data_IF_824688198964
#
_entry.id   IF_824688198964
#
_cell.length_a   1.000
_cell.length_b   1.000
_cell.length_c   1.000
_cell.angle_alpha   90.00
_cell.angle_beta   90.00
_cell.angle_gamma   90.00
#
_symmetry.space_group_name_H-M   'P 1'
#
loop_
_entity.id
_entity.type
_entity.pdbx_description
1 polymer ?
#
# COMPACT_ATOMS: atom_id res chain seq x y z
N UNK A 1 -21.29 -18.73 -5.42
CA UNK A 1 -20.31 -17.55 -5.75
C UNK A 1 -19.21 -17.57 -4.78
N UNK A 2 -18.16 -17.39 -4.48
CA UNK A 2 -17.24 -17.81 -3.11
C UNK A 2 -16.52 -16.27 -3.32
N UNK A 3 -16.29 -15.44 -1.72
CA UNK A 3 -15.88 -14.19 -1.53
C UNK A 3 -14.46 -14.95 -0.53
N UNK A 4 -13.52 -14.58 -1.00
CA UNK A 4 -12.38 -14.81 0.11
C UNK A 4 -12.14 -13.49 1.03
N UNK A 5 -11.81 -13.50 1.96
CA UNK A 5 -11.26 -12.53 3.17
C UNK A 5 -10.00 -12.96 3.61
N UNK A 6 -8.89 -11.92 3.68
CA UNK A 6 -7.53 -12.25 4.35
C UNK A 6 -7.51 -11.73 6.25
N UNK A 7 -8.82 -10.40 6.23
CA UNK A 7 -9.00 -9.52 7.13
C UNK A 7 -10.51 -9.99 7.46
N UNK A 8 -10.94 -9.35 8.45
CA UNK A 8 -12.48 -8.82 8.89
C UNK A 8 -12.65 -7.69 7.69
N UNK A 9 -14.03 -7.94 7.09
CA UNK A 9 -14.85 -7.16 6.22
C UNK A 9 -15.83 -6.72 6.47
N UNK A 10 -16.43 -5.71 7.35
CA UNK A 10 -17.90 -5.05 7.54
C UNK A 10 -19.47 -5.34 6.28
N UNK A 11 -18.28 -5.30 5.00
CA UNK A 11 -18.90 -5.69 3.49
C UNK A 11 -18.86 -6.68 3.22
N UNK A 12 -19.06 -7.63 3.64
CA UNK A 12 -18.78 -9.03 3.06
C UNK A 12 -20.21 -9.98 2.46
N UNK A 13 -20.91 -9.86 3.34
CA UNK A 13 -22.54 -9.94 3.16
C UNK A 13 -23.10 -8.87 2.15
N UNK A 14 -23.27 -7.72 2.09
CA UNK A 14 -23.80 -7.13 0.75
C UNK A 14 -22.52 -6.79 -0.59
N UNK A 15 -21.53 -7.01 -0.58
CA UNK A 15 -20.80 -7.88 -1.91
C UNK A 15 -21.16 -8.89 -2.36
N UNK A 16 -21.49 -9.95 -1.57
CA UNK A 16 -22.16 -11.52 -1.91
C UNK A 16 -23.49 -11.14 -2.35
N UNK A 17 -24.39 -10.12 -1.43
CA UNK A 17 -25.83 -9.57 -1.97
C UNK A 17 -25.83 -9.13 -3.69
N UNK A 18 -24.92 -8.35 -3.51
CA UNK A 18 -25.00 -7.71 -5.45
C UNK A 18 -24.06 -9.03 -5.81
N UNK A 19 -23.55 -9.46 -5.85
CA UNK A 19 -23.00 -10.53 -6.91
C UNK A 19 -24.18 -11.47 -6.97
N UNK A 20 -24.84 -12.07 -6.15
CA UNK A 20 -25.66 -12.81 -6.52
C UNK A 20 -26.87 -11.89 -7.62
N UNK A 21 -27.20 -10.92 -7.05
CA UNK A 21 -28.01 -10.37 -7.97
C UNK A 21 -27.58 -10.18 -9.51
N UNK A 22 -26.35 -9.66 -9.56
CA UNK A 22 -25.10 -9.38 -11.11
C UNK A 22 -25.83 -11.09 -11.66
N UNK A 23 -25.66 -12.56 -11.05
CA UNK A 23 -25.32 -13.81 -11.51
C UNK A 23 -26.42 -13.87 -11.90
N UNK A 24 -27.51 -13.55 -11.40
CA UNK A 24 -29.04 -14.32 -10.96
C UNK A 24 -29.80 -13.61 -13.01
N UNK A 25 -29.37 -12.12 -12.94
CA UNK A 25 -29.65 -11.12 -13.65
C UNK A 25 -28.95 -11.29 -15.28
N UNK A 26 -27.37 -11.40 -15.04
CA UNK A 26 -26.71 -12.11 -16.33
C UNK A 26 -26.17 -13.40 -16.59
N UNK A 27 -26.50 -14.26 -15.85
CA UNK A 27 -25.93 -15.61 -16.30
C UNK A 27 -25.18 -15.85 -17.02
N UNK A 28 -23.49 -15.26 -16.46
CA UNK A 28 -22.53 -15.46 -17.58
C UNK A 28 -21.99 -16.59 -17.32
N UNK A 29 -21.40 -16.90 -18.39
CA UNK A 29 -21.26 -18.55 -18.99
C UNK A 29 -22.56 -19.73 -18.95
N UNK A 30 -23.80 -19.50 -19.83
CA UNK A 30 -24.99 -20.20 -19.23
C UNK A 30 -24.77 -21.25 -20.23
N UNK A 31 -23.24 -21.71 -21.31
CA UNK A 31 -23.50 -23.19 -21.63
C UNK A 31 -22.50 -23.93 -21.00
N UNK A 32 -21.90 -23.54 -19.45
CA UNK A 32 -21.15 -24.03 -18.86
C UNK A 32 -21.85 -24.12 -17.42
N UNK A 33 -22.70 -23.42 -17.24
CA UNK A 33 -23.29 -23.13 -15.51
C UNK A 33 -24.48 -23.48 -15.80
N UNK A 34 -25.65 -24.66 -15.29
CA UNK A 34 -26.80 -24.84 -14.85
C UNK A 34 -27.33 -23.69 -13.80
N UNK A 35 -27.90 -22.77 -14.61
CA UNK A 35 -28.58 -21.55 -13.45
C UNK A 35 -30.06 -21.82 -12.84
N UNK A 36 -30.37 -23.34 -13.31
CA UNK A 36 -31.55 -23.82 -12.89
C UNK A 36 -31.25 -24.65 -11.33
N UNK A 37 -30.01 -24.68 -10.67
CA UNK A 37 -29.59 -25.09 -9.85
C UNK A 37 -29.25 -24.11 -8.82
N UNK A 38 -29.53 -23.71 -7.36
CA UNK A 38 -29.18 -23.05 -6.17
C UNK A 38 -28.19 -22.47 -6.60
N UNK A 39 -27.87 -20.97 -6.25
CA UNK A 39 -26.90 -19.84 -6.50
C UNK A 39 -26.33 -20.19 -4.77
N UNK A 40 -25.70 -20.82 -4.86
CA UNK A 40 -24.62 -21.04 -3.32
C UNK A 40 -23.68 -19.46 -3.02
N UNK A 41 -24.15 -18.51 -2.03
CA UNK A 41 -23.02 -18.19 -1.38
C UNK A 41 -22.26 -18.23 -0.36
N UNK A 42 -21.08 -18.59 -0.36
CA UNK A 42 -19.88 -18.77 0.54
C UNK A 42 -18.90 -17.65 1.06
N UNK A 43 -19.28 -17.59 1.77
CA UNK A 43 -18.29 -16.49 2.67
C UNK A 43 -17.16 -17.32 3.31
N UNK A 44 -15.63 -17.13 3.12
CA UNK A 44 -14.15 -17.18 4.04
C UNK A 44 -13.48 -16.48 3.95
N UNK A 45 -13.31 -16.03 5.49
CA UNK A 45 -13.03 -14.95 6.41
C UNK A 45 -12.45 -16.02 7.71
N UNK A 46 -11.27 -14.93 8.29
CA UNK A 46 -10.27 -15.20 9.79
C UNK A 46 -11.83 -14.91 10.59
N UNK A 47 -12.53 -13.85 10.40
CA UNK A 47 -13.48 -13.31 11.39
C UNK A 47 -14.65 -12.62 10.71
N UNK A 48 -15.58 -12.44 11.70
CA UNK A 48 -16.94 -11.95 10.96
C UNK A 48 -17.59 -10.30 11.44
N UNK A 49 -17.33 -9.45 10.81
CA UNK A 49 -18.28 -8.03 11.89
C UNK A 49 -19.53 -8.78 12.05
N UNK A 50 -20.48 -8.13 13.24
CA UNK A 50 -21.23 -7.71 14.13
C UNK A 50 -22.37 -7.42 13.26
N UNK A 51 -22.16 -6.43 11.99
CA UNK A 51 -22.94 -6.03 10.70
C UNK A 51 -23.24 -7.54 9.23
N UNK A 52 -22.23 -8.26 9.34
CA UNK A 52 -21.99 -8.99 8.97
C UNK A 52 -23.48 -10.40 9.29
N UNK A 53 -23.27 -10.41 10.57
CA UNK A 53 -23.64 -11.15 11.48
C UNK A 53 -25.70 -10.89 10.84
N UNK A 54 -25.31 -9.21 11.23
CA UNK A 54 -26.57 -8.81 11.57
C UNK A 54 -27.65 -9.32 9.92
N UNK A 55 -26.78 -9.02 9.04
CA UNK A 55 -27.32 -9.04 7.48
C UNK A 55 -27.69 -10.15 7.26
N UNK A 56 -26.68 -11.08 7.48
CA UNK A 56 -27.41 -12.31 7.32
C UNK A 56 -28.18 -13.09 8.17
N UNK A 57 -29.01 -12.97 9.26
CA UNK A 57 -29.89 -13.11 10.13
C UNK A 57 -31.21 -12.81 9.44
N UNK A 58 -31.20 -12.06 8.60
CA UNK A 58 -32.43 -11.09 8.12
C UNK A 58 -32.22 -11.18 6.72
N UNK A 59 -31.41 -11.93 6.26
CA UNK A 59 -31.38 -11.63 4.61
C UNK A 59 -32.52 -12.56 3.97
N UNK A 60 -32.93 -13.01 3.11
CA UNK A 60 -33.66 -13.97 2.43
C UNK A 60 -32.91 -15.06 1.72
N UNK A 61 -31.54 -14.24 1.21
CA UNK A 61 -30.11 -15.53 0.89
C UNK A 61 -29.70 -16.63 1.48
N UNK A 62 -29.31 -17.34 1.07
CA UNK A 62 -28.80 -18.62 2.26
C UNK A 62 -27.41 -18.10 1.67
N UNK A 63 -26.68 -18.10 3.07
CA UNK A 63 -25.04 -17.94 3.11
C UNK A 63 -24.40 -18.90 3.82
N UNK A 64 -23.48 -19.64 2.98
CA UNK A 64 -22.53 -20.27 3.76
C UNK A 64 -21.40 -19.67 4.51
N UNK A 65 -21.31 -19.39 6.10
CA UNK A 65 -20.41 -18.31 6.39
C UNK A 65 -18.63 -20.05 7.13
N UNK A 66 -17.79 -19.47 6.62
CA UNK A 66 -16.66 -20.24 6.88
C UNK A 66 -15.51 -19.88 7.25
N UNK A 67 -15.25 -19.98 8.74
CA UNK A 67 -13.79 -19.21 8.80
C UNK A 67 -12.57 -20.22 8.71
N UNK A 68 -12.15 -19.12 8.52
CA UNK A 68 -10.48 -19.62 8.36
C UNK A 68 -9.49 -19.08 9.21
N UNK A 69 -8.00 -20.19 9.23
CA UNK A 69 -7.32 -19.92 10.17
C UNK A 69 -6.06 -20.36 9.49
N UNK A 70 -4.75 -20.08 9.82
CA UNK A 70 -3.56 -20.90 9.53
C UNK A 70 -2.59 -20.88 10.54
N UNK A 71 -2.21 -22.57 11.17
CA UNK A 71 -2.31 -23.20 11.96
C UNK A 71 -0.58 -23.20 11.62
N UNK A 72 0.81 -23.20 12.05
CA UNK A 72 1.94 -23.89 12.01
C UNK A 72 2.38 -25.08 12.75
N UNK A 73 2.67 -26.05 12.66
CA UNK A 73 2.45 -27.22 13.37
C UNK A 73 3.60 -27.61 13.19
N UNK A 74 4.93 -27.59 14.10
CA UNK A 74 6.17 -27.99 13.63
C UNK A 74 6.58 -26.86 12.54
N UNK A 75 7.56 -28.07 11.38
CA UNK A 75 7.27 -27.63 9.87
C UNK A 75 6.85 -27.46 9.30
N UNK A 76 5.12 -27.53 9.39
CA UNK A 76 4.17 -27.64 8.44
C UNK A 76 3.21 -26.73 8.66
N UNK A 77 2.84 -26.27 7.56
CA UNK A 77 1.63 -25.02 8.07
C UNK A 77 0.17 -25.69 7.34
N UNK A 78 -0.95 -25.71 8.09
CA UNK A 78 -2.44 -26.00 8.03
C UNK A 78 -3.37 -24.74 7.48
N UNK A 79 -4.22 -24.46 6.35
CA UNK A 79 -5.23 -24.12 6.37
C UNK A 79 -6.54 -24.48 7.46
N UNK A 80 -6.95 -24.27 8.11
CA UNK A 80 -8.39 -24.78 9.07
C UNK A 80 -9.02 -23.82 8.44
N UNK A 81 -10.48 -24.24 7.88
CA UNK A 81 -11.65 -24.12 7.81
C UNK A 81 -12.95 -25.04 8.71
N UNK A 82 -13.62 -23.85 9.43
CA UNK A 82 -14.82 -23.97 10.06
C UNK A 82 -15.93 -23.34 9.57
N UNK A 83 -16.99 -24.42 9.15
CA UNK A 83 -18.02 -24.04 9.06
C UNK A 83 -18.71 -23.05 10.81
N UNK A 84 -19.13 -22.24 10.02
CA UNK A 84 -19.96 -21.44 11.65
C UNK A 84 -21.26 -22.18 11.60
N UNK A 85 -21.83 -22.46 10.44
CA UNK A 85 -23.51 -23.60 10.99
C UNK A 85 -22.98 -24.57 11.27
N UNK A 86 -22.51 -25.50 10.37
CA UNK A 86 -22.53 -27.31 10.88
C UNK A 86 -21.68 -27.46 11.72
N UNK A 87 -20.19 -26.14 12.11
CA UNK A 87 -19.39 -26.40 13.40
C UNK A 87 -18.28 -27.20 12.72
N UNK A 88 -18.43 -27.84 11.51
CA UNK A 88 -17.31 -28.50 11.03
C UNK A 88 -16.35 -28.11 10.56
N UNK A 89 -15.01 -28.95 10.80
CA UNK A 89 -13.67 -28.46 10.70
C UNK A 89 -13.39 -29.00 9.74
N UNK A 90 -12.54 -28.68 8.88
CA UNK A 90 -11.53 -29.03 7.86
C UNK A 90 -9.99 -28.67 8.02
N UNK A 91 -9.02 -29.56 7.97
CA UNK A 91 -7.80 -29.29 8.13
C UNK A 91 -6.96 -29.48 6.71
N UNK A 92 -6.36 -28.74 5.85
CA UNK A 92 -5.64 -29.16 4.88
C UNK A 92 -3.98 -28.44 4.96
N UNK A 93 -3.08 -29.23 4.63
CA UNK A 93 -1.79 -28.55 4.63
C UNK A 93 -1.64 -28.20 3.52
N UNK A 94 -1.10 -27.14 3.79
CA UNK A 94 -0.91 -26.14 2.65
C UNK A 94 1.00 -25.90 2.37
N UNK A 95 1.41 -25.98 0.93
CA UNK A 95 2.84 -25.51 0.76
C UNK A 95 3.18 -24.17 1.66
N UNK A 96 4.27 -24.17 2.32
CA UNK A 96 4.70 -22.70 2.82
C UNK A 96 5.19 -21.94 1.29
N UNK A 97 5.02 -21.30 0.61
CA UNK A 97 6.02 -20.66 -0.35
C UNK A 97 6.96 -20.08 0.35
N UNK A 98 8.24 -20.05 0.76
CA UNK A 98 8.80 -19.11 1.37
C UNK A 98 9.07 -18.33 0.21
N UNK A 99 8.30 -17.11 0.29
CA UNK A 99 8.52 -16.07 -0.25
C UNK A 99 9.92 -15.91 -0.76
N UNK A 100 10.60 -15.64 -1.83
CA UNK A 100 12.44 -15.59 -2.01
C UNK A 100 12.73 -14.83 -0.83
N UNK A 101 13.76 -15.44 -0.02
CA UNK A 101 14.17 -14.63 1.36
C UNK A 101 15.63 -14.13 0.36
N UNK A 102 15.97 -14.28 -1.00
CA UNK A 102 16.56 -13.45 -2.17
C UNK A 102 15.38 -12.45 -2.07
N UNK A 103 16.09 -11.11 -1.96
CA UNK A 103 15.24 -10.18 -2.12
C UNK A 103 14.72 -10.06 -4.26
N UNK A 104 13.52 -10.00 -4.15
CA UNK A 104 13.09 -10.39 -5.80
C UNK A 104 14.01 -9.01 -6.66
N UNK A 105 14.87 -9.35 -7.18
CA UNK A 105 15.29 -8.92 -8.08
C UNK A 105 14.89 -7.86 -8.60
N UNK A 106 14.82 -6.55 -7.69
CA UNK A 106 14.23 -4.97 -8.01
C UNK A 106 14.05 -5.22 -9.38
N UNK A 107 12.65 -4.53 -10.09
CA UNK A 107 12.24 -5.08 -11.44
C UNK A 107 13.14 -3.38 -12.04
N UNK A 108 13.47 -3.53 -13.46
CA UNK A 108 13.76 -2.77 -13.41
C UNK A 108 13.71 -1.05 -13.48
N UNK A 109 14.13 -0.09 -13.32
CA UNK A 109 13.75 1.61 -12.46
C UNK A 109 12.70 1.52 -13.86
N UNK A 110 11.60 2.40 -13.93
CA UNK A 110 10.42 2.96 -14.59
C UNK A 110 11.26 3.40 -15.98
N UNK A 111 10.16 3.29 -17.16
CA UNK A 111 11.28 4.19 -18.24
C UNK A 111 11.42 6.29 -17.60
N UNK A 112 10.46 6.47 -17.00
CA UNK A 112 10.10 7.88 -16.33
C UNK A 112 12.08 7.86 -15.78
N UNK A 113 12.57 6.95 -15.24
CA UNK A 113 13.22 7.24 -14.08
C UNK A 113 14.71 6.76 -15.20
N UNK A 114 14.75 6.38 -16.01
CA UNK A 114 14.91 6.02 -17.38
C UNK A 114 16.16 7.48 -18.15
N UNK A 115 14.62 7.83 -18.22
CA UNK A 115 15.24 9.56 -18.95
C UNK A 115 15.43 10.54 -18.06
N UNK A 116 15.13 10.24 -16.65
CA UNK A 116 16.00 11.43 -15.77
C UNK A 116 17.20 10.93 -15.42
N UNK A 117 17.73 9.59 -15.39
CA UNK A 117 19.07 8.55 -15.41
C UNK A 117 20.39 9.71 -16.19
N UNK A 118 19.79 9.91 -17.78
CA UNK A 118 20.47 10.48 -18.91
C UNK A 118 20.96 12.01 -18.69
N UNK A 119 20.10 12.82 -17.55
CA UNK A 119 20.34 13.93 -17.37
C UNK A 119 21.48 13.79 -15.70
N UNK A 120 21.68 12.98 -15.42
CA UNK A 120 22.20 12.48 -14.31
C UNK A 120 24.06 12.33 -14.17
N UNK A 121 24.82 13.12 -13.59
CA UNK A 121 26.25 12.45 -13.27
C UNK A 121 26.74 10.82 -12.97
N UNK A 122 27.40 10.46 -13.39
CA UNK A 122 27.58 8.92 -12.80
C UNK A 122 27.12 8.71 -11.52
N UNK A 123 28.17 9.84 -10.85
CA UNK A 123 28.40 9.86 -9.00
C UNK A 123 25.87 9.45 -8.83
N UNK A 124 25.55 10.97 -9.62
CA UNK A 124 23.94 11.22 -9.05
C UNK A 124 23.33 9.46 -9.64
N UNK A 125 23.44 9.23 -10.75
CA UNK A 125 22.62 7.94 -11.52
C UNK A 125 22.85 6.69 -10.29
N UNK A 126 24.38 6.79 -9.44
CA UNK A 126 24.50 5.36 -8.40
C UNK A 126 23.97 5.72 -6.93
N UNK A 127 23.53 7.07 -6.73
CA UNK A 127 22.46 7.33 -5.90
C UNK A 127 21.15 7.60 -5.77
N UNK A 128 20.63 8.00 -6.93
CA UNK A 128 19.54 7.41 -7.27
C UNK A 128 19.06 6.08 -7.42
N UNK A 129 19.49 4.95 -8.15
CA UNK A 129 19.52 4.04 -7.99
C UNK A 129 19.40 3.31 -6.77
N UNK A 130 20.71 3.96 -5.84
CA UNK A 130 20.92 2.82 -4.22
C UNK A 130 19.93 3.56 -3.50
N UNK A 131 19.28 5.04 -3.86
CA UNK A 131 18.06 5.43 -3.02
C UNK A 131 16.67 4.22 -3.30
N UNK A 132 16.49 4.61 -4.66
CA UNK A 132 15.21 3.66 -5.14
C UNK A 132 15.49 1.96 -4.58
N UNK A 133 16.49 1.18 -4.30
CA UNK A 133 17.16 0.48 -3.87
C UNK A 133 16.77 -0.02 -2.23
N UNK A 134 16.89 1.16 -1.97
CA UNK A 134 16.48 0.99 -0.22
C UNK A 134 15.30 1.78 -0.10
N UNK A 135 14.90 2.05 -0.58
CA UNK A 135 12.87 2.43 -1.04
C UNK A 135 12.62 0.61 -1.01
N UNK A 136 12.44 0.45 -1.51
CA UNK A 136 12.24 -0.85 -2.16
C UNK A 136 11.97 -1.85 -1.02
N UNK A 137 13.47 -2.31 -0.68
CA UNK A 137 13.68 -3.36 0.03
C UNK A 137 13.60 -2.73 1.74
N UNK A 138 13.32 -1.35 2.29
CA UNK A 138 13.03 -1.24 3.50
C UNK A 138 11.73 -2.35 4.20
N UNK A 139 10.32 -1.83 3.43
CA UNK A 139 9.17 -3.22 3.55
C UNK A 139 8.33 -3.22 2.53
N UNK A 140 7.79 -4.26 2.45
CA UNK A 140 7.59 -5.17 1.25
C UNK A 140 6.47 -4.44 1.14
N UNK A 141 5.49 -3.92 1.80
CA UNK A 141 4.20 -3.38 1.75
C UNK A 141 4.46 -1.82 0.73
N UNK A 142 5.98 -1.57 0.62
CA UNK A 142 6.23 -0.67 -0.38
C UNK A 142 6.15 -0.74 -2.05
N UNK A 143 5.25 -0.21 -2.47
CA UNK A 143 5.45 0.04 -4.12
C UNK A 143 6.07 1.28 -4.70
N UNK A 144 6.58 1.18 -5.85
CA UNK A 144 6.93 2.44 -6.82
C UNK A 144 5.94 2.00 -8.11
N UNK A 145 5.13 3.44 -8.02
CA UNK A 145 3.95 3.89 -8.78
C UNK A 145 4.69 4.83 -9.44
N UNK A 146 4.38 5.02 -10.90
CA UNK A 146 4.19 6.02 -11.94
C UNK A 146 2.98 6.53 -11.89
N UNK A 147 2.70 8.06 -11.81
CA UNK A 147 1.35 8.91 -12.36
C UNK A 147 2.28 9.86 -12.49
N UNK A 148 1.37 10.57 -14.14
CA UNK A 148 2.34 11.49 -14.51
C UNK A 148 3.73 11.68 -14.80
N UNK A 149 4.09 12.44 -14.33
CA UNK A 149 5.51 12.78 -14.48
C UNK A 149 6.01 12.77 -12.94
N UNK A 150 5.24 11.76 -12.07
CA UNK A 150 6.02 11.79 -10.99
C UNK A 150 6.30 10.35 -10.54
N UNK A 151 7.36 9.79 -9.69
CA UNK A 151 7.41 8.63 -9.23
C UNK A 151 6.47 8.33 -7.52
N UNK A 152 5.94 7.88 -7.26
CA UNK A 152 5.68 7.75 -6.12
C UNK A 152 5.90 6.44 -5.16
N UNK A 153 6.54 6.27 -3.99
CA UNK A 153 6.88 5.25 -2.83
C UNK A 153 6.13 4.98 -1.67
N UNK A 154 5.18 3.95 -1.66
CA UNK A 154 4.41 3.72 -0.41
C UNK A 154 3.76 2.90 -1.20
N UNK A 155 2.55 2.50 0.16
CA UNK A 155 1.25 1.57 0.47
C UNK A 155 0.23 2.81 -0.30
N UNK A 156 -0.56 2.61 -1.23
CA UNK A 156 -2.02 3.17 -1.47
C UNK A 156 -1.47 4.34 -1.10
N UNK A 157 -2.53 5.49 -0.38
CA UNK A 157 -2.28 6.82 -0.13
C UNK A 157 -1.26 7.24 0.94
N UNK A 158 -0.57 6.15 1.55
CA UNK A 158 0.53 6.21 2.06
C UNK A 158 1.89 6.36 1.54
N UNK A 159 2.06 7.72 1.62
CA UNK A 159 3.40 7.48 0.60
C UNK A 159 4.79 7.77 1.74
N UNK A 160 5.96 7.58 1.52
CA UNK A 160 6.92 7.54 2.20
C UNK A 160 7.91 8.42 1.14
N UNK A 161 8.27 8.91 0.17
CA UNK A 161 8.51 9.74 -0.86
C UNK A 161 7.57 9.96 -2.36
N UNK A 162 8.22 10.82 -2.79
CA UNK A 162 7.99 11.25 -4.55
C UNK A 162 9.26 11.79 -5.06
N UNK A 163 9.21 11.34 -6.27
CA UNK A 163 10.29 12.11 -7.09
C UNK A 163 9.57 12.51 -8.63
N UNK A 164 10.28 13.79 -8.91
CA UNK A 164 9.72 14.59 -9.76
C UNK A 164 10.58 15.22 -10.50
N UNK A 165 10.60 16.03 -11.45
CA UNK A 165 11.36 17.27 -11.60
C UNK A 165 9.99 18.16 -12.06
N UNK A 166 10.14 19.56 -11.44
CA UNK A 166 9.62 20.31 -11.35
C UNK A 166 9.13 21.23 -12.78
N UNK A 167 8.24 22.28 -13.27
CA UNK A 167 8.09 23.20 -14.25
C UNK A 167 9.39 23.91 -14.12
N UNK A 168 10.48 24.45 -13.32
CA UNK A 168 11.78 25.21 -13.87
C UNK A 168 12.69 23.66 -13.98
N UNK A 169 12.38 22.51 -14.82
CA UNK A 169 13.13 21.56 -15.20
C UNK A 169 14.12 20.92 -13.64
N UNK A 170 13.91 21.24 -12.68
CA UNK A 170 14.92 20.81 -11.64
C UNK A 170 14.09 19.90 -10.39
N UNK A 171 15.28 18.83 -10.12
CA UNK A 171 14.71 17.92 -9.29
C UNK A 171 14.40 17.90 -8.25
N UNK A 172 13.27 17.10 -7.88
CA UNK A 172 12.57 17.57 -6.67
C UNK A 172 12.30 15.88 -6.14
N UNK A 173 12.46 16.02 -4.40
CA UNK A 173 11.89 15.17 -3.85
C UNK A 173 10.62 15.41 -2.64
N UNK A 174 9.92 14.81 -2.76
CA UNK A 174 8.68 15.32 -1.41
C UNK A 174 8.75 14.05 -0.10
N UNK A 175 8.76 14.31 0.75
CA UNK A 175 8.75 13.46 1.94
C UNK A 175 7.24 13.70 3.10
N UNK A 176 6.86 12.82 3.75
CA UNK A 176 5.89 13.25 4.49
C UNK A 176 5.95 12.86 5.42
N UNK A 177 6.34 14.11 6.10
CA UNK A 177 7.12 14.29 7.68
C UNK A 177 5.52 15.31 8.17
N UNK A 178 5.82 14.76 10.46
CA UNK A 178 4.84 15.56 11.06
C UNK A 178 5.17 16.91 10.65
N UNK A 179 4.04 17.56 11.00
CA UNK A 179 4.31 19.24 11.58
C UNK A 179 4.89 19.67 12.41
N UNK A 180 4.55 18.75 13.53
CA UNK A 180 4.99 18.73 15.06
C UNK A 180 5.39 17.17 15.67
N UNK A 181 6.82 17.29 16.78
CA UNK A 181 6.91 16.33 17.15
C UNK A 181 5.68 15.35 18.12
N UNK A 182 4.66 16.64 18.64
CA UNK A 182 4.08 15.41 19.79
C UNK A 182 2.17 15.17 18.70
N UNK A 183 2.40 15.39 17.30
CA UNK A 183 0.96 15.13 16.32
C UNK A 183 1.21 13.93 16.09
N UNK A 184 0.70 12.63 17.19
CA UNK A 184 0.51 11.55 16.61
C UNK A 184 -0.57 11.32 16.36
N UNK A 185 -1.62 12.33 15.76
CA UNK A 185 -2.92 11.94 14.97
C UNK A 185 -2.85 12.11 13.89
N UNK A 186 -1.83 11.24 13.58
CA UNK A 186 -1.65 10.72 12.24
C UNK A 186 -1.07 11.70 10.84
N UNK A 187 -1.67 12.72 11.22
CA UNK A 187 -1.25 13.80 10.18
C UNK A 187 0.15 14.47 10.00
N UNK A 188 0.58 14.04 8.52
CA UNK A 188 1.85 14.67 8.19
C UNK A 188 1.36 15.39 6.98
N UNK A 189 1.91 16.22 6.79
CA UNK A 189 2.20 17.45 5.42
C UNK A 189 3.66 16.65 4.61
N UNK A 190 3.39 17.18 2.87
CA UNK A 190 4.02 16.98 2.11
C UNK A 190 5.06 18.12 1.94
N UNK A 191 6.67 17.70 2.17
CA UNK A 191 7.52 18.28 2.31
C UNK A 191 8.56 18.22 0.92
N UNK A 192 8.99 19.74 0.44
CA UNK A 192 9.26 19.22 -0.85
C UNK A 192 10.67 19.89 -0.35
N UNK A 193 12.15 19.01 -1.26
CA UNK A 193 12.95 19.31 -1.25
C UNK A 193 13.64 19.76 -2.74
N UNK A 194 14.45 20.59 -2.81
CA UNK A 194 15.45 20.32 -3.80
C UNK A 194 15.94 19.20 -3.94
N UNK A 195 16.85 18.58 -5.20
CA UNK A 195 17.93 17.25 -4.40
C UNK A 195 18.53 17.38 -5.97
N UNK A 196 19.75 17.10 -5.59
CA UNK A 196 20.89 16.32 -6.75
C UNK A 196 21.13 15.21 -7.12
N UNK A 197 20.32 14.38 -6.36
CA UNK A 197 20.30 13.01 -5.79
C UNK A 197 21.21 12.45 -4.63
N UNK A 198 22.14 13.84 -3.91
CA UNK A 198 23.17 13.19 -3.26
C UNK A 198 22.93 13.63 -2.15
N UNK A 199 22.56 15.16 -2.43
CA UNK A 199 22.06 16.18 -0.90
C UNK A 199 20.74 16.38 -1.58
N UNK A 200 20.16 17.15 -0.41
CA UNK A 200 18.60 17.87 -0.69
C UNK A 200 18.76 19.17 0.61
N UNK A 201 18.05 19.92 -0.16
CA UNK A 201 17.65 21.62 0.34
C UNK A 201 16.60 21.65 0.93
N UNK A 202 15.47 22.10 1.94
CA UNK A 202 14.56 22.09 2.56
C UNK A 202 13.72 23.36 1.51
N UNK A 203 12.56 23.40 0.79
CA UNK A 203 12.49 24.49 -0.26
C UNK A 203 10.60 24.72 0.88
N UNK A 204 10.12 23.84 1.19
CA UNK A 204 8.76 24.57 1.79
C UNK A 204 7.84 23.07 2.09
N UNK A 205 6.47 23.16 2.53
CA UNK A 205 5.34 22.91 2.44
C UNK A 205 4.48 22.75 1.61
N UNK A 206 3.94 21.59 0.81
CA UNK A 206 2.73 21.47 -0.09
C UNK A 206 1.99 21.02 0.29
N UNK A 207 0.36 21.31 -0.12
CA UNK A 207 -0.51 20.69 -0.15
C UNK A 207 -0.86 20.15 -1.28
N UNK A 208 -0.54 20.80 -2.42
CA UNK A 208 -0.68 20.04 -3.52
C UNK A 208 0.45 20.89 -5.31
N UNK A 209 0.66 19.87 -6.07
CA UNK A 209 1.58 20.12 -6.94
C UNK A 209 2.82 20.27 -6.68
N UNK A 210 3.10 21.75 -6.75
CA UNK A 210 4.49 22.67 -6.80
C UNK A 210 4.40 23.72 -5.98
N UNK A 211 2.91 24.50 -5.39
CA UNK A 211 2.31 25.27 -4.86
C UNK A 211 3.15 24.85 -2.99
N UNK A 212 3.45 25.80 -2.77
CA UNK A 212 4.05 26.12 -1.39
C UNK A 212 3.30 26.96 -0.74
N UNK A 213 3.19 26.48 0.60
CA UNK A 213 2.50 27.30 1.58
C UNK A 213 3.28 28.17 2.84
N UNK A 214 4.15 28.93 1.89
CA UNK A 214 5.37 29.88 2.56
C UNK A 214 4.78 31.57 1.88
N UNK A 215 4.82 31.93 2.89
CA UNK A 215 4.54 33.87 2.17
C UNK A 215 5.35 34.02 1.47
N UNK A 216 7.09 33.71 1.59
CA UNK A 216 8.35 34.10 0.83
C UNK A 216 8.46 33.25 -0.21
N UNK A 217 8.98 34.04 -0.96
CA UNK A 217 9.53 33.26 -2.17
C UNK A 217 10.95 33.18 -2.21
N UNK A 218 11.59 31.69 -2.13
CA UNK A 218 12.97 31.47 -2.10
C UNK A 218 13.40 30.86 -3.61
N UNK A 219 13.88 31.36 -4.01
CA UNK A 219 14.74 31.03 -5.45
C UNK A 219 15.48 29.75 -5.61
N UNK A 220 16.01 28.97 -6.39
CA UNK A 220 17.26 27.96 -6.44
C UNK A 220 18.07 28.40 -6.24
N UNK A 221 18.65 29.94 -5.96
CA UNK A 221 19.76 30.19 -6.68
C UNK A 221 20.03 30.16 -4.69
N UNK A 222 19.43 30.43 -4.08
CA UNK A 222 18.82 30.43 -2.41
C UNK A 222 19.30 28.69 -1.67
N UNK A 223 18.27 28.02 -2.55
CA UNK A 223 17.96 26.58 -2.09
C UNK A 223 19.13 25.63 -2.37
N UNK A 224 19.93 25.79 -3.26
CA UNK A 224 21.07 24.99 -3.89
C UNK A 224 22.36 25.57 -3.16
N UNK A 225 22.17 26.54 -2.45
CA UNK A 225 23.62 27.27 -1.42
C UNK A 225 23.83 25.61 -0.58
N UNK A 226 25.07 25.80 -0.67
CA UNK A 226 26.01 24.21 0.77
C UNK A 226 25.26 24.36 1.91
N UNK A 227 25.32 25.21 2.79
CA UNK A 227 25.15 25.52 3.96
C UNK A 227 23.55 25.31 3.87
N UNK A 228 22.61 24.82 2.70
CA UNK A 228 21.15 24.54 2.48
C UNK A 228 20.72 23.25 2.54
N UNK A 229 22.28 22.55 2.36
CA UNK A 229 22.58 21.38 1.69
C UNK A 229 22.19 20.43 3.15
N UNK A 230 21.31 19.43 3.12
CA UNK A 230 21.51 18.51 3.76
C UNK A 230 21.76 16.72 3.38
N UNK A 231 22.21 15.69 3.92
CA UNK A 231 22.15 14.25 3.36
C UNK A 231 20.98 13.84 3.02
N UNK A 232 20.49 13.83 1.90
CA UNK A 232 19.63 13.24 1.20
C UNK A 232 19.32 11.74 1.85
N UNK A 233 19.98 10.83 2.14
CA UNK A 233 20.24 10.09 2.64
C UNK A 233 19.55 9.73 4.19
N UNK A 234 19.95 10.33 4.82
CA UNK A 234 19.34 10.97 6.40
C UNK A 234 18.18 11.00 6.51
N UNK A 235 17.54 12.44 5.39
CA UNK A 235 16.09 12.85 5.13
C UNK A 235 15.66 11.44 4.73
N UNK A 236 15.82 10.22 3.78
CA UNK A 236 15.26 8.87 3.58
C UNK A 236 14.80 8.49 4.65
N UNK A 237 16.16 7.80 5.52
CA UNK A 237 15.89 7.13 6.64
C UNK A 237 15.02 7.99 8.03
N UNK A 238 14.76 8.90 7.84
CA UNK A 238 13.73 10.04 8.78
C UNK A 238 12.36 9.13 8.12
N UNK A 239 12.27 9.62 6.97
CA UNK A 239 10.88 9.37 6.07
C UNK A 239 10.45 8.06 6.32
N UNK A 240 11.38 6.70 5.94
CA UNK A 240 10.66 5.54 5.73
C UNK A 240 10.98 5.41 7.76
N UNK A 241 11.43 5.29 8.77
CA UNK A 241 10.87 4.93 10.02
C UNK A 241 9.72 6.00 10.29
N UNK A 242 9.18 7.13 9.92
CA UNK A 242 7.88 8.10 9.99
C UNK A 242 6.93 6.92 9.20
N UNK A 243 7.09 6.78 8.26
CA UNK A 243 6.23 6.02 7.31
C UNK A 243 5.81 4.56 8.25
N UNK A 244 6.72 3.91 8.42
CA UNK A 244 7.19 2.40 9.18
C UNK A 244 5.87 2.63 10.36
N UNK A 245 6.19 3.56 11.27
CA UNK A 245 5.30 3.92 12.56
C UNK A 245 3.52 4.48 12.56
N UNK A 246 3.96 5.10 10.98
CA UNK A 246 2.15 5.56 10.26
C UNK A 246 1.18 4.17 9.81
N UNK A 247 2.10 3.09 9.06
CA UNK A 247 1.95 1.69 8.85
C UNK A 247 1.24 0.85 10.27
N UNK A 248 2.29 1.03 11.41
CA UNK A 248 1.96 0.11 12.64
C UNK A 248 1.09 0.72 13.23
N UNK A 249 0.84 1.66 13.91
CA UNK A 249 -0.75 2.41 14.54
C UNK A 249 -1.67 2.58 14.32
N UNK A 250 -1.88 1.88 13.08
CA UNK A 250 -3.17 1.86 12.39
C UNK A 250 -3.30 0.24 12.80
N UNK A 251 -2.52 -0.63 13.12
CA UNK A 251 -2.98 -2.46 13.05
C UNK A 251 -3.11 -2.25 14.60
N UNK A 252 -2.95 -1.28 15.41
CA UNK A 252 -2.93 -1.30 16.72
C UNK A 252 -4.26 -0.50 17.19
N UNK A 253 -4.96 0.57 16.46
CA UNK A 253 -6.08 1.09 16.66
C UNK A 253 -7.43 0.93 15.85
N UNK A 254 -7.26 -0.38 15.42
CA UNK A 254 -8.15 -1.22 14.51
C UNK A 254 -8.52 -2.26 15.35
N UNK A 255 -7.86 -2.47 16.41
CA UNK A 255 -8.76 -3.82 17.37
C UNK A 255 -8.69 -3.04 18.39
N UNK A 256 -8.94 -1.58 18.70
CA UNK A 256 -9.73 -1.17 19.77
C UNK A 256 -11.16 -0.34 19.37
#
# INVERSE_FOLDING_TARGET
>A
MIELKVVEDRYLVPQLTRYFDAIAQEQPCADQVNYLRPIRLIAIAPSYHPDNLTDVRYSQLSFELYQHQIEQQAQNHYLIVLNLHTQEQRQQQIPVFQLPNTPAALPDPPPLMLTWLKRCTPKQRDHLLKLRIKILNFDPRIQEVVQGQSIFYGKGKKHVAELCIDPAREFCIFFWFPNDENFFRGRVRRFRYWTNWITASYWGTCHAGFQLDLRRRVTYKEVKQPFNQRSLENLLEKALKIWKRRMEWRQNNSDS
#
